data_IF_094404736592
#
_entry.id   IF_094404736592
#
_cell.length_a   1.000
_cell.length_b   1.000
_cell.length_c   1.000
_cell.angle_alpha   90.00
_cell.angle_beta   90.00
_cell.angle_gamma   90.00
#
_symmetry.space_group_name_H-M   'P 1'
#
loop_
_entity.id
_entity.type
_entity.pdbx_description
1 polymer ?
#
# COMPACT_ATOMS: atom_id res chain seq x y z
N UNK A 1 -5.86 -7.57 26.20
CA UNK A 1 -5.52 -5.80 26.70
C UNK A 1 -3.57 -6.24 26.61
N UNK A 2 -3.00 -6.01 25.70
CA UNK A 2 -1.71 -5.61 26.32
C UNK A 2 -1.68 -4.18 24.97
N UNK A 3 -1.42 -3.23 25.05
CA UNK A 3 -1.22 -2.11 24.96
C UNK A 3 -0.27 -2.07 23.97
N UNK A 4 0.68 -2.12 23.03
CA UNK A 4 1.07 -2.22 21.97
C UNK A 4 0.75 -1.56 21.07
N UNK A 5 0.55 0.12 20.82
CA UNK A 5 0.32 0.79 20.07
C UNK A 5 1.81 0.83 19.45
N UNK A 6 1.41 1.82 18.08
CA UNK A 6 2.81 1.72 16.79
C UNK A 6 3.50 2.93 17.47
N UNK A 7 3.22 3.77 18.49
CA UNK A 7 4.38 4.44 18.87
C UNK A 7 5.41 4.36 19.86
N UNK A 8 5.11 3.48 20.29
CA UNK A 8 6.82 2.47 20.99
C UNK A 8 7.69 2.28 20.54
N UNK A 9 7.94 2.49 19.12
CA UNK A 9 9.06 2.54 18.09
C UNK A 9 10.25 3.56 18.75
N UNK A 10 10.85 3.53 20.05
CA UNK A 10 11.84 4.34 20.70
C UNK A 10 12.98 3.97 20.05
N UNK A 11 13.44 2.56 19.51
CA UNK A 11 14.33 2.06 18.73
C UNK A 11 14.72 1.83 17.22
N UNK A 12 13.89 2.67 16.54
CA UNK A 12 14.17 2.76 14.93
C UNK A 12 16.15 2.79 14.69
N UNK A 13 16.06 1.93 13.82
CA UNK A 13 17.78 1.97 13.09
C UNK A 13 17.47 2.60 12.00
N UNK A 14 18.03 3.37 11.47
CA UNK A 14 17.86 3.95 10.50
C UNK A 14 19.12 2.97 9.56
N UNK A 15 19.31 2.79 8.01
CA UNK A 15 20.84 1.87 6.96
C UNK A 15 20.40 2.40 6.06
N UNK A 16 21.30 3.19 5.15
CA UNK A 16 20.94 4.02 3.62
C UNK A 16 21.43 2.58 2.53
N UNK A 17 20.89 1.65 2.04
CA UNK A 17 21.26 0.53 0.64
C UNK A 17 20.12 0.74 -0.19
N UNK A 18 20.78 0.19 -1.00
CA UNK A 18 20.37 -0.35 -2.33
C UNK A 18 19.71 -1.97 -2.38
N UNK A 19 18.83 -2.16 -2.19
CA UNK A 19 18.18 -3.42 -2.53
C UNK A 19 18.99 -4.21 -3.81
N UNK A 20 19.48 -3.82 -4.70
CA UNK A 20 20.24 -4.35 -5.76
C UNK A 20 21.50 -4.88 -5.25
N UNK A 21 22.04 -4.52 -4.25
CA UNK A 21 23.31 -4.99 -3.78
C UNK A 21 22.87 -6.00 -3.17
N UNK A 22 22.81 -7.20 -3.14
CA UNK A 22 23.20 -8.64 -2.50
C UNK A 22 23.70 -8.56 -1.10
N UNK A 23 24.93 -8.19 -1.38
CA UNK A 23 26.08 -8.29 -0.19
C UNK A 23 25.31 -7.44 0.44
N UNK A 24 25.11 -6.39 0.68
CA UNK A 24 24.75 -5.61 1.72
C UNK A 24 23.41 -5.33 1.95
N UNK A 25 22.47 -6.27 1.67
CA UNK A 25 21.16 -6.87 1.99
C UNK A 25 21.36 -7.87 2.92
N UNK A 26 21.96 -9.30 2.53
CA UNK A 26 22.28 -9.62 3.16
C UNK A 26 23.31 -9.42 4.54
N UNK A 27 24.21 -8.46 4.20
CA UNK A 27 24.80 -7.80 5.51
C UNK A 27 24.08 -7.43 6.67
N UNK A 28 22.85 -6.68 6.10
CA UNK A 28 21.86 -6.39 6.83
C UNK A 28 20.99 -7.08 7.90
N UNK A 29 20.35 -8.47 6.84
CA UNK A 29 19.41 -8.98 7.47
C UNK A 29 20.35 -10.03 8.61
N UNK A 30 21.71 -10.63 8.46
CA UNK A 30 22.78 -11.00 9.30
C UNK A 30 23.10 -10.00 10.73
N UNK A 31 22.75 -8.63 10.57
CA UNK A 31 23.29 -7.96 11.43
C UNK A 31 22.04 -7.61 12.33
N UNK A 32 20.89 -7.89 11.70
CA UNK A 32 19.50 -7.53 12.43
C UNK A 32 18.42 -8.13 12.93
N UNK A 33 18.77 -9.83 12.12
CA UNK A 33 18.39 -10.86 12.41
C UNK A 33 16.84 -10.72 12.74
N UNK A 34 15.87 -10.23 11.88
CA UNK A 34 14.53 -9.96 12.30
C UNK A 34 13.55 -10.80 12.61
N UNK A 35 12.58 -11.08 12.78
CA UNK A 35 11.43 -11.66 13.41
C UNK A 35 10.28 -11.66 12.19
N UNK A 36 10.22 -10.36 11.77
CA UNK A 36 9.50 -10.58 10.43
C UNK A 36 9.91 -9.11 9.73
N UNK A 37 9.70 -9.52 7.82
CA UNK A 37 10.47 -8.75 7.23
C UNK A 37 8.82 -8.22 6.53
N UNK A 38 9.26 -6.38 6.21
CA UNK A 38 8.35 -6.02 5.41
C UNK A 38 8.99 -5.38 4.41
N UNK A 39 8.53 -6.09 2.76
CA UNK A 39 9.37 -5.91 1.91
C UNK A 39 8.82 -4.68 0.61
N UNK A 40 9.13 -3.38 1.18
CA UNK A 40 8.31 -2.35 0.61
C UNK A 40 9.36 -1.77 -0.27
N UNK A 41 10.50 -1.64 -0.59
CA UNK A 41 11.40 -1.15 -1.89
C UNK A 41 11.01 -1.20 -2.78
N UNK A 42 11.00 -0.50 -3.72
CA UNK A 42 10.34 -0.58 -5.25
C UNK A 42 10.89 0.84 -5.77
N UNK A 43 10.88 0.33 -6.95
CA UNK A 43 10.77 1.88 -8.27
C UNK A 43 9.32 1.57 -8.50
N UNK A 44 8.33 2.83 -7.97
CA UNK A 44 7.19 2.97 -7.29
C UNK A 44 6.30 4.00 -8.84
N UNK A 45 6.66 4.23 -9.91
CA UNK A 45 6.43 5.15 -10.41
C UNK A 45 6.75 4.58 -11.90
N UNK A 46 4.93 4.62 -12.74
CA UNK A 46 4.81 4.37 -13.91
C UNK A 46 5.77 5.00 -15.30
N UNK A 47 5.33 6.12 -15.04
CA UNK A 47 6.24 7.20 -15.64
C UNK A 47 7.66 6.87 -16.23
N UNK A 48 8.29 6.91 -14.77
CA UNK A 48 9.54 6.81 -14.70
C UNK A 48 9.53 5.22 -15.34
N UNK A 49 8.70 4.68 -15.34
CA UNK A 49 9.15 3.04 -15.88
C UNK A 49 9.46 3.04 -17.20
N UNK A 50 8.88 3.68 -17.81
CA UNK A 50 9.27 3.89 -19.36
C UNK A 50 10.54 4.30 -19.93
N UNK A 51 10.99 5.60 -19.03
CA UNK A 51 12.59 5.99 -18.89
C UNK A 51 13.63 5.16 -18.72
N UNK A 52 13.23 4.65 -17.67
CA UNK A 52 14.24 3.86 -17.04
C UNK A 52 13.42 1.99 -16.53
N UNK A 53 13.28 1.56 -17.91
CA UNK A 53 12.75 0.09 -17.84
C UNK A 53 13.93 -0.95 -17.14
N UNK A 54 15.21 -0.98 -16.92
CA UNK A 54 16.11 -1.81 -17.09
C UNK A 54 16.34 -1.37 -15.15
N UNK A 55 16.38 -0.44 -14.74
CA UNK A 55 16.16 0.19 -13.51
C UNK A 55 15.16 -0.81 -12.74
N UNK A 56 13.63 0.21 -13.07
CA UNK A 56 12.77 -0.89 -12.77
C UNK A 56 12.84 -2.12 -12.56
N UNK A 57 12.58 -2.85 -13.43
CA UNK A 57 13.23 -4.33 -13.40
C UNK A 57 14.31 -4.84 -12.66
N UNK A 58 14.90 -4.03 -12.57
CA UNK A 58 16.44 -4.04 -11.34
C UNK A 58 16.41 -4.29 -9.96
N UNK A 59 14.77 -3.32 -9.93
CA UNK A 59 15.06 -2.96 -8.41
C UNK A 59 13.98 -3.44 -8.28
N UNK A 60 12.94 -4.06 -8.90
CA UNK A 60 12.10 -4.38 -8.44
C UNK A 60 11.63 -5.90 -8.13
N UNK A 61 12.58 -6.55 -9.69
CA UNK A 61 12.49 -8.17 -9.95
C UNK A 61 14.00 -8.44 -8.67
N UNK A 62 15.10 -8.09 -9.51
CA UNK A 62 16.18 -8.58 -8.60
C UNK A 62 16.48 -8.36 -7.37
N UNK A 63 16.00 -6.74 -6.92
CA UNK A 63 15.73 -6.49 -5.27
C UNK A 63 14.53 -7.61 -4.37
N UNK A 64 13.77 -7.50 -5.32
CA UNK A 64 12.62 -9.45 -4.59
C UNK A 64 13.55 -10.04 -3.70
N UNK A 65 13.91 -10.79 -5.10
CA UNK A 65 15.11 -11.84 -5.08
C UNK A 65 16.11 -11.78 -4.44
N UNK A 66 16.69 -10.72 -3.91
CA UNK A 66 17.67 -10.38 -3.38
C UNK A 66 17.29 -10.53 -1.60
N UNK A 67 16.23 -9.85 -1.61
CA UNK A 67 15.69 -10.29 -0.08
C UNK A 67 15.10 -11.23 0.46
N UNK A 68 14.58 -12.07 -0.73
CA UNK A 68 13.74 -13.66 -0.80
C UNK A 68 15.44 -14.61 -0.61
N UNK A 69 16.49 -14.12 -0.88
CA UNK A 69 17.57 -15.19 -0.69
C UNK A 69 17.98 -14.52 0.73
N UNK A 70 18.20 -13.50 0.92
CA UNK A 70 18.79 -13.18 2.55
C UNK A 70 18.05 -13.57 3.52
N UNK A 71 15.90 -13.70 2.92
CA UNK A 71 15.37 -14.26 4.24
C UNK A 71 15.64 -15.66 4.26
N UNK A 72 16.17 -16.80 3.10
CA UNK A 72 17.15 -17.92 2.80
C UNK A 72 17.53 -18.13 3.80
N UNK A 73 18.74 -17.16 4.00
CA UNK A 73 19.77 -17.27 4.40
C UNK A 73 20.04 -16.91 6.34
N UNK A 74 18.99 -16.06 6.34
CA UNK A 74 18.15 -15.71 8.07
C UNK A 74 16.96 -16.48 8.57
N UNK A 75 17.90 -17.05 9.58
CA UNK A 75 17.24 -18.23 10.25
C UNK A 75 16.35 -17.26 11.29
N UNK A 76 16.39 -16.48 11.69
CA UNK A 76 15.53 -15.58 12.44
C UNK A 76 13.75 -15.52 11.97
N UNK A 77 14.21 -15.30 10.46
CA UNK A 77 13.10 -14.46 9.94
C UNK A 77 11.88 -16.15 10.04
N UNK A 78 10.74 -15.35 10.76
CA UNK A 78 9.33 -16.17 10.19
C UNK A 78 8.53 -15.88 9.80
N UNK A 79 8.33 -14.30 9.44
CA UNK A 79 7.11 -14.12 8.44
C UNK A 79 8.07 -12.95 7.29
N UNK A 80 7.58 -12.81 6.34
CA UNK A 80 7.94 -11.82 5.04
C UNK A 80 6.47 -11.61 4.19
N UNK A 81 6.36 -9.89 4.33
CA UNK A 81 5.40 -9.94 3.75
C UNK A 81 6.11 -8.95 2.83
N UNK A 82 6.49 -9.51 1.32
CA UNK A 82 6.73 -8.83 -0.03
C UNK A 82 5.11 -7.53 -0.35
N UNK A 83 5.52 -6.32 -0.45
CA UNK A 83 4.15 -5.57 -0.75
C UNK A 83 4.75 -5.24 -2.86
N UNK A 84 3.51 -5.90 -3.24
CA UNK A 84 3.76 -5.67 -4.44
C UNK A 84 2.69 -4.61 -5.46
N UNK A 85 1.71 -4.61 -6.04
CA UNK A 85 0.92 -3.92 -6.25
C UNK A 85 -0.44 -4.23 -6.73
N UNK A 86 -1.64 -3.62 -6.73
CA UNK A 86 -2.70 -3.57 -7.37
C UNK A 86 -2.54 -3.88 -9.16
N UNK A 87 -1.37 -3.52 -9.74
CA UNK A 87 -1.15 -3.46 -11.18
C UNK A 87 -0.17 -4.87 -11.44
N UNK A 88 -0.26 -5.69 -10.56
CA UNK A 88 0.66 -7.21 -10.92
C UNK A 88 -0.38 -8.16 -11.88
N UNK A 89 -1.32 -7.72 -12.14
CA UNK A 89 -2.67 -8.63 -12.45
C UNK A 89 -2.39 -8.25 -13.95
N UNK A 90 -2.75 -9.21 -15.04
CA UNK A 90 -2.92 -9.26 -16.32
C UNK A 90 -4.09 -8.61 -16.51
N UNK A 91 -3.99 -7.28 -16.62
CA UNK A 91 -5.03 -6.66 -16.70
C UNK A 91 -5.96 -6.84 -18.05
N UNK A 92 -7.32 -7.36 -17.70
CA UNK A 92 -7.88 -7.31 -18.95
C UNK A 92 -9.26 -6.19 -19.20
N UNK A 93 -9.01 -4.83 -18.82
CA UNK A 93 -9.63 -3.53 -18.88
C UNK A 93 -11.41 -4.00 -19.31
N UNK A 94 -11.93 -5.06 -17.91
CA UNK A 94 -13.30 -5.10 -17.37
C UNK A 94 -13.73 -4.54 -16.09
N UNK A 95 -14.59 -4.76 -16.28
CA UNK A 95 -15.66 -4.25 -14.80
C UNK A 95 -15.14 -5.26 -13.58
N UNK A 96 -14.49 -6.35 -13.43
CA UNK A 96 -14.53 -6.68 -12.18
C UNK A 96 -13.64 -6.99 -11.68
N UNK A 97 -13.49 -6.49 -10.32
CA UNK A 97 -12.03 -6.82 -9.47
C UNK A 97 -11.25 -7.77 -9.12
N UNK A 98 -10.40 -7.61 -9.69
CA UNK A 98 -8.92 -8.90 -9.56
C UNK A 98 -9.31 -9.72 -8.24
N UNK A 99 -9.13 -11.31 -8.24
CA UNK A 99 -9.17 -12.13 -7.43
C UNK A 99 -7.83 -12.56 -7.26
N UNK A 100 -6.83 -12.82 -5.63
CA UNK A 100 -5.88 -13.30 -6.08
C UNK A 100 -5.19 -14.51 -6.75
N UNK A 101 -6.28 -15.41 -7.30
CA UNK A 101 -5.71 -16.66 -8.11
C UNK A 101 -5.72 -16.68 -9.70
N UNK A 102 -5.97 -14.94 -9.63
CA UNK A 102 -5.99 -14.82 -11.57
C UNK A 102 -4.46 -14.11 -11.60
N UNK A 103 -4.22 -14.14 -13.14
CA UNK A 103 -2.87 -14.42 -13.88
C UNK A 103 -2.03 -13.03 -13.58
N UNK A 104 -0.99 -13.30 -13.51
CA UNK A 104 0.03 -11.88 -13.07
C UNK A 104 0.18 -11.68 -14.86
N UNK A 105 0.68 -10.24 -14.70
CA UNK A 105 1.22 -9.32 -15.89
C UNK A 105 1.44 -8.30 -15.62
N UNK A 106 1.34 -7.52 -16.69
CA UNK A 106 1.09 -5.98 -16.70
C UNK A 106 1.78 -5.08 -17.83
N UNK A 107 1.02 -4.03 -18.21
CA UNK A 107 1.05 -3.70 -19.41
C UNK A 107 2.45 -3.12 -19.78
N UNK A 108 2.83 -2.34 -18.44
CA UNK A 108 4.33 -0.92 -18.25
C UNK A 108 4.76 -1.59 -17.80
N UNK A 109 6.52 -1.26 -18.19
CA UNK A 109 7.25 -2.16 -17.50
C UNK A 109 7.26 -2.33 -15.81
N UNK A 110 6.68 -0.93 -15.09
CA UNK A 110 6.20 -0.87 -13.62
C UNK A 110 5.43 -1.98 -13.28
N UNK A 111 4.32 -2.39 -13.90
CA UNK A 111 3.52 -3.13 -13.57
C UNK A 111 3.62 -4.47 -13.93
N UNK A 112 4.52 -5.02 -15.08
CA UNK A 112 4.87 -5.88 -15.36
C UNK A 112 5.93 -6.44 -14.42
N UNK A 113 7.25 -5.75 -13.77
CA UNK A 113 7.94 -6.19 -12.63
C UNK A 113 6.98 -6.48 -11.43
N UNK A 114 6.29 -5.63 -10.63
CA UNK A 114 5.36 -5.86 -9.90
C UNK A 114 4.78 -7.73 -10.15
N UNK A 115 4.22 -7.96 -11.54
CA UNK A 115 3.98 -9.21 -11.74
C UNK A 115 5.48 -9.80 -11.49
N UNK A 116 5.96 -9.80 -11.98
CA UNK A 116 7.29 -10.79 -12.04
C UNK A 116 8.01 -10.43 -10.34
N UNK A 117 8.11 -9.56 -9.30
CA UNK A 117 8.04 -10.18 -8.10
C UNK A 117 7.16 -11.20 -7.37
N UNK A 118 5.72 -11.18 -7.50
CA UNK A 118 4.48 -11.96 -7.56
C UNK A 118 4.87 -13.49 -7.94
N UNK A 119 5.31 -13.79 -8.73
CA UNK A 119 6.06 -14.97 -9.49
C UNK A 119 7.46 -15.87 -8.69
N UNK A 120 8.39 -14.37 -8.66
CA UNK A 120 9.27 -14.98 -7.94
C UNK A 120 8.95 -15.15 -6.32
N UNK A 121 8.25 -14.18 -5.72
CA UNK A 121 7.86 -14.97 -4.19
C UNK A 121 7.19 -15.98 -4.29
N UNK A 122 6.30 -16.61 -4.93
CA UNK A 122 5.81 -17.49 -5.01
C UNK A 122 6.50 -18.53 -5.64
N UNK A 123 7.69 -18.74 -6.45
CA UNK A 123 8.58 -19.72 -6.65
C UNK A 123 9.72 -20.02 -5.67
N UNK A 124 9.93 -18.60 -4.97
CA UNK A 124 10.96 -18.93 -3.58
C UNK A 124 9.53 -19.82 -2.39
N UNK A 125 8.51 -19.04 -2.47
CA UNK A 125 8.03 -20.13 -1.06
C UNK A 125 7.89 -21.55 -1.38
N UNK A 126 7.53 -21.99 -2.56
CA UNK A 126 7.41 -23.38 -3.12
C UNK A 126 8.78 -23.99 -2.88
N UNK A 127 9.66 -23.67 -3.06
CA UNK A 127 11.28 -23.69 -3.22
C UNK A 127 12.13 -24.10 -2.13
N UNK A 128 11.91 -23.58 -1.34
CA UNK A 128 12.85 -23.19 -0.20
C UNK A 128 11.94 -23.02 1.32
N UNK A 129 10.99 -22.53 1.43
CA UNK A 129 9.62 -22.20 2.74
C UNK A 129 9.15 -23.47 2.98
N UNK A 130 9.22 -24.55 2.44
CA UNK A 130 8.36 -26.24 2.72
C UNK A 130 9.44 -26.94 3.62
N UNK A 131 8.60 -27.14 4.73
CA UNK A 131 9.15 -28.76 4.92
C UNK A 131 9.87 -27.76 6.23
N UNK A 132 10.87 -28.45 6.96
CA UNK A 132 11.79 -28.48 8.36
C UNK A 132 11.73 -26.80 8.61
N UNK A 133 11.92 -25.90 7.50
CA UNK A 133 12.34 -24.42 7.31
C UNK A 133 11.04 -23.54 6.71
N UNK A 134 10.20 -23.56 8.40
CA UNK A 134 8.60 -23.21 7.44
C UNK A 134 8.49 -21.42 7.83
N UNK A 135 8.73 -20.70 7.13
CA UNK A 135 8.54 -18.77 7.06
C UNK A 135 7.38 -18.53 6.19
N UNK A 136 6.65 -18.09 6.82
CA UNK A 136 5.45 -17.50 6.57
C UNK A 136 5.35 -16.81 5.52
N UNK A 137 5.15 -16.65 4.08
CA UNK A 137 5.66 -15.53 2.64
C UNK A 137 4.45 -15.68 2.22
N UNK A 138 3.95 -14.48 2.26
CA UNK A 138 2.77 -13.53 1.71
C UNK A 138 3.04 -12.26 0.68
N UNK A 139 2.41 -12.12 -0.59
CA UNK A 139 1.99 -10.83 -0.34
C UNK A 139 0.92 -10.41 -0.82
N UNK A 140 1.14 -8.71 -0.34
CA UNK A 140 0.17 -7.56 0.05
C UNK A 140 0.15 -6.91 -1.24
N UNK A 141 -1.54 -6.32 -1.77
CA UNK A 141 -1.72 -5.78 -3.33
C UNK A 141 -2.36 -5.05 -2.63
N UNK A 142 -1.47 -3.53 -2.64
CA UNK A 142 -2.62 -2.52 -3.09
C UNK A 142 -2.24 -1.44 -3.81
N UNK A 143 -3.31 -0.66 -4.14
CA UNK A 143 -2.93 0.54 -4.81
C UNK A 143 -3.80 2.02 -4.68
N UNK A 144 -3.95 3.18 -5.46
CA UNK A 144 -3.97 4.22 -5.34
C UNK A 144 -3.88 4.83 -3.55
N UNK A 145 -2.73 4.46 -3.11
CA UNK A 145 -3.16 4.57 -1.94
C UNK A 145 -2.52 6.15 -1.86
N UNK A 146 -3.46 7.29 -1.22
CA UNK A 146 -3.60 7.95 -0.31
C UNK A 146 -3.45 8.64 1.20
N UNK A 147 -2.85 10.24 1.45
CA UNK A 147 -2.55 10.18 2.40
C UNK A 147 -1.32 11.13 2.71
N UNK A 148 -1.04 12.30 3.93
CA UNK A 148 0.17 12.82 4.45
C UNK A 148 1.22 12.24 4.22
N UNK A 149 2.60 13.40 3.77
CA UNK A 149 3.84 12.83 3.72
C UNK A 149 3.76 12.22 2.00
N UNK A 150 3.34 12.11 1.15
CA UNK A 150 3.45 11.74 -0.30
C UNK A 150 4.05 12.79 -0.95
N UNK A 151 5.02 13.02 -1.24
CA UNK A 151 6.06 13.89 -1.87
C UNK A 151 6.25 13.82 -3.37
N UNK A 152 5.78 12.50 -3.70
CA UNK A 152 5.97 12.05 -5.41
C UNK A 152 5.18 13.13 -6.67
N UNK A 153 6.62 13.15 -7.07
CA UNK A 153 6.41 13.78 -8.60
C UNK A 153 5.26 12.68 -9.61
N UNK A 154 4.38 13.22 -10.70
CA UNK A 154 3.32 12.97 -11.49
C UNK A 154 2.44 11.58 -10.53
N UNK A 155 2.25 12.33 -9.49
CA UNK A 155 0.96 11.63 -8.85
C UNK A 155 -0.34 12.55 -8.75
N UNK A 156 -1.45 12.40 -9.10
CA UNK A 156 -2.44 13.33 -9.10
C UNK A 156 -2.47 13.88 -7.95
N UNK A 157 -2.85 13.67 -5.99
CA UNK A 157 -2.84 14.25 -5.05
C UNK A 157 -1.56 14.99 -5.03
N UNK A 158 -0.01 14.73 -4.73
CA UNK A 158 0.90 15.71 -4.55
C UNK A 158 0.79 16.25 -5.46
N UNK A 159 0.73 16.41 -6.97
CA UNK A 159 0.56 17.06 -7.75
C UNK A 159 -0.27 18.40 -7.71
N UNK A 160 -1.32 18.02 -7.05
CA UNK A 160 -2.45 19.31 -6.65
C UNK A 160 -2.27 20.08 -5.53
N UNK A 161 -1.97 19.59 -4.95
CA UNK A 161 -1.15 19.74 -3.12
C UNK A 161 -0.50 21.17 -3.49
N UNK A 162 1.05 20.39 -4.12
CA UNK A 162 2.15 21.70 -4.85
C UNK A 162 1.84 22.73 -5.39
N UNK A 163 0.77 22.44 -6.44
CA UNK A 163 0.06 23.82 -7.00
C UNK A 163 -0.56 24.59 -5.99
N UNK A 164 -1.57 24.08 -5.34
CA UNK A 164 -2.25 25.33 -4.26
C UNK A 164 -1.60 25.37 -3.01
N UNK A 165 -0.57 24.60 -3.02
CA UNK A 165 0.76 25.78 -2.08
C UNK A 165 1.21 26.49 -2.25
N UNK A 166 1.56 26.63 -3.58
CA UNK A 166 2.00 28.02 -4.53
C UNK A 166 0.78 28.79 -4.64
N UNK A 167 -0.40 28.74 -4.45
CA UNK A 167 -1.37 29.45 -4.65
C UNK A 167 -1.65 29.51 -6.59
N UNK A 168 -1.75 28.65 -7.53
CA UNK A 168 -1.58 28.60 -8.56
C UNK A 168 -2.83 27.17 -8.55
N UNK A 169 -3.50 27.42 -9.76
CA UNK A 169 -4.59 26.72 -10.09
C UNK A 169 -4.14 25.16 -10.50
N UNK A 170 -4.52 24.32 -10.55
CA UNK A 170 -4.59 22.89 -11.10
C UNK A 170 -5.21 22.34 -12.01
N UNK A 171 -4.62 22.08 -13.13
CA UNK A 171 -5.04 20.82 -14.56
C UNK A 171 -5.18 19.97 -14.05
N UNK A 172 -6.61 19.70 -14.08
CA UNK A 172 -7.40 18.22 -14.37
C UNK A 172 -7.48 17.48 -15.48
N UNK A 173 -6.48 17.26 -16.24
CA UNK A 173 -6.90 16.73 -17.78
C UNK A 173 -7.76 14.85 -17.56
N UNK A 174 -7.84 13.94 -16.83
CA UNK A 174 -8.98 12.94 -16.52
C UNK A 174 -10.06 13.74 -15.78
N UNK A 175 -10.81 14.07 -15.70
CA UNK A 175 -11.63 14.48 -14.51
C UNK A 175 -12.81 13.32 -14.23
N UNK A 176 -13.30 12.66 -15.44
CA UNK A 176 -14.10 11.14 -15.46
C UNK A 176 -13.36 10.14 -15.07
N UNK A 177 -11.94 10.17 -14.57
CA UNK A 177 -11.18 8.61 -14.55
C UNK A 177 -11.50 8.30 -13.05
N UNK A 178 -12.09 6.88 -13.01
CA UNK A 178 -12.06 6.24 -11.46
C UNK A 178 -11.15 5.44 -11.10
N UNK A 179 -11.34 5.63 -9.82
CA UNK A 179 -10.32 4.79 -9.13
C UNK A 179 -10.43 4.55 -7.66
N UNK A 180 -10.57 3.08 -7.08
CA UNK A 180 -10.57 3.10 -5.75
C UNK A 180 -9.45 3.50 -4.36
N UNK A 181 -9.78 4.61 -4.47
CA UNK A 181 -8.93 5.63 -3.26
C UNK A 181 -8.83 4.84 -2.14
N UNK A 182 -7.47 4.94 -1.41
CA UNK A 182 -7.62 3.93 -0.42
C UNK A 182 -6.43 5.34 0.53
N UNK A 183 -6.42 5.15 2.05
CA UNK A 183 -5.75 5.90 2.78
C UNK A 183 -4.43 4.62 3.31
N UNK A 184 -3.50 5.67 3.31
CA UNK A 184 -1.99 4.17 3.26
C UNK A 184 -2.50 3.61 5.05
N UNK A 185 -3.07 4.44 5.51
CA UNK A 185 -3.38 3.69 7.22
C UNK A 185 -4.13 2.50 6.72
N UNK A 186 -4.57 2.32 5.75
CA UNK A 186 -5.74 0.92 5.66
C UNK A 186 -4.96 -0.16 4.64
N UNK A 187 -3.88 0.67 4.11
CA UNK A 187 -3.06 -0.69 3.43
C UNK A 187 -2.29 -1.18 4.49
N UNK A 188 -1.73 -0.12 5.46
CA UNK A 188 -0.31 -0.22 6.32
C UNK A 188 -1.14 -1.29 7.44
N UNK A 189 -2.45 -1.17 8.06
CA UNK A 189 -2.84 -1.36 9.23
C UNK A 189 -3.04 -3.29 8.33
N UNK A 190 -3.28 -3.43 6.98
CA UNK A 190 -3.86 -4.80 6.38
C UNK A 190 -2.35 -5.42 6.21
N UNK A 191 -1.35 -5.16 6.08
CA UNK A 191 -0.12 -5.81 5.76
C UNK A 191 0.63 -5.87 7.17
N UNK A 192 0.60 -4.86 8.55
CA UNK A 192 0.85 -5.09 9.60
C UNK A 192 0.42 -6.33 10.29
N UNK A 193 -1.50 -6.55 10.41
CA UNK A 193 -2.06 -7.63 10.82
C UNK A 193 -1.60 -9.16 9.68
N UNK A 194 -1.42 -9.03 8.07
CA UNK A 194 -0.92 -9.98 7.82
C UNK A 194 0.21 -10.47 8.11
N UNK A 195 1.40 -9.44 8.61
CA UNK A 195 2.37 -9.91 9.34
C UNK A 195 2.32 -11.13 10.61
N UNK A 196 2.00 -10.56 11.42
CA UNK A 196 1.42 -10.77 12.57
C UNK A 196 0.78 -11.96 12.28
N UNK A 197 -0.24 -12.62 11.74
CA UNK A 197 -1.17 -13.72 10.92
C UNK A 197 0.01 -14.85 11.14
N UNK A 198 0.90 -14.59 9.89
CA UNK A 198 1.55 -15.09 8.86
C UNK A 198 2.74 -15.97 10.19
N UNK A 199 3.19 -14.69 11.05
CA UNK A 199 4.01 -15.25 12.27
C UNK A 199 3.53 -16.33 13.13
N UNK A 200 2.52 -16.03 13.24
CA UNK A 200 1.53 -17.39 14.27
C UNK A 200 1.46 -18.25 13.06
N UNK A 201 0.76 -18.45 12.48
CA UNK A 201 0.41 -19.17 11.15
C UNK A 201 0.68 -19.19 9.81
N UNK A 202 1.60 -19.49 9.06
CA UNK A 202 2.30 -19.89 8.21
C UNK A 202 1.46 -20.26 7.13
N UNK A 203 1.05 -21.38 8.00
CA UNK A 203 0.37 -22.38 6.98
C UNK A 203 -1.16 -22.21 6.28
N UNK A 204 -1.49 -21.06 7.12
CA UNK A 204 -3.08 -21.03 7.00
C UNK A 204 -2.90 -19.53 6.03
N UNK A 205 -1.69 -18.50 6.43
CA UNK A 205 -1.61 -17.21 5.70
C UNK A 205 -0.84 -17.01 4.93
N UNK A 206 -0.41 -17.69 4.36
CA UNK A 206 0.79 -17.59 3.10
C UNK A 206 -0.23 -17.53 2.15
N UNK A 207 0.36 -17.29 1.05
CA UNK A 207 -0.30 -16.48 -0.54
C UNK A 207 -0.06 -14.81 -0.75
N UNK A 208 -1.13 -14.62 -1.50
CA UNK A 208 -1.31 -13.54 -2.06
C UNK A 208 -2.99 -12.76 -1.20
N UNK A 209 -2.77 -12.07 -1.14
CA UNK A 209 -3.85 -10.85 -0.18
C UNK A 209 -3.94 -9.55 -1.04
N UNK A 210 -5.05 -9.54 -1.41
CA UNK A 210 -5.69 -8.06 -1.68
C UNK A 210 -5.92 -7.03 -0.66
N UNK A 211 -5.84 -6.01 -0.73
CA UNK A 211 -6.13 -4.87 -0.45
C UNK A 211 -6.40 -3.32 -0.58
N UNK A 212 -7.96 -3.38 -0.49
CA UNK A 212 -8.30 -2.17 -1.18
C UNK A 212 -9.94 -1.96 -0.83
N UNK A 213 -10.66 -0.91 -1.06
CA UNK A 213 -11.61 -0.15 -0.43
C UNK A 213 -12.85 -0.96 -0.72
N UNK A 214 -13.77 -0.64 -0.28
CA UNK A 214 -15.45 -1.07 -1.31
C UNK A 214 -15.79 -0.38 -2.67
N UNK A 215 -15.90 -1.59 -3.37
CA UNK A 215 -16.45 -1.11 -4.78
C UNK A 215 -17.58 0.63 -4.55
N UNK A 216 -18.28 0.50 -3.76
CA UNK A 216 -19.43 1.39 -3.15
C UNK A 216 -18.80 2.90 -3.27
N UNK A 217 -16.92 3.05 -2.85
CA UNK A 217 -16.48 3.98 -2.24
C UNK A 217 -15.36 4.48 -3.26
N UNK A 218 -15.47 4.20 -4.96
CA UNK A 218 -14.96 4.49 -5.67
C UNK A 218 -15.76 5.80 -6.51
N UNK A 219 -14.43 6.88 -6.79
CA UNK A 219 -15.08 8.35 -7.34
C UNK A 219 -14.04 8.40 -8.19
N UNK A 220 -14.73 9.58 -9.13
CA UNK A 220 -13.90 9.39 -9.83
C UNK A 220 -12.95 11.00 -9.22
N UNK A 221 -12.37 11.61 -10.17
CA UNK A 221 -11.19 12.53 -9.85
C UNK A 221 -11.65 14.10 -9.63
N UNK A 222 -12.94 14.29 -10.67
CA UNK A 222 -13.65 15.78 -10.40
C UNK A 222 -14.15 15.58 -9.11
N UNK A 223 -15.19 14.43 -8.58
CA UNK A 223 -15.19 14.55 -7.09
C UNK A 223 -14.07 14.12 -6.19
N UNK A 224 -13.39 13.71 -6.69
CA UNK A 224 -12.18 13.64 -5.92
C UNK A 224 -11.57 15.26 -5.18
N UNK A 225 -11.31 15.74 -6.38
CA UNK A 225 -10.84 17.32 -6.30
C UNK A 225 -11.79 18.30 -5.71
N UNK A 226 -13.13 17.51 -6.09
CA UNK A 226 -14.21 18.39 -5.10
C UNK A 226 -14.36 18.45 -3.58
N UNK A 227 -13.76 17.19 -3.05
CA UNK A 227 -13.86 16.62 -2.07
C UNK A 227 -12.60 17.49 -1.60
N UNK A 228 -11.76 17.22 -2.03
CA UNK A 228 -10.10 17.97 -1.37
C UNK A 228 -10.62 19.76 -1.41
N UNK A 229 -10.79 20.17 -2.50
CA UNK A 229 -11.24 21.80 -2.16
C UNK A 229 -11.98 21.99 -1.07
N UNK A 230 -13.00 21.11 -0.66
CA UNK A 230 -13.97 22.02 0.74
C UNK A 230 -12.93 21.56 1.70
N UNK A 231 -11.71 20.67 1.70
CA UNK A 231 -10.74 20.05 2.82
C UNK A 231 -9.80 21.10 2.92
N UNK A 232 -8.84 21.62 1.99
CA UNK A 232 -8.03 22.70 1.69
C UNK A 232 -8.88 23.96 1.83
N UNK A 233 -9.97 24.85 1.61
CA UNK A 233 -10.46 26.36 1.65
C UNK A 233 -10.46 26.90 0.74
N UNK A 234 -9.36 27.33 0.21
CA UNK A 234 -9.06 28.05 -1.17
C UNK A 234 -8.46 27.33 -2.14
N UNK A 235 -9.08 27.40 -2.82
CA UNK A 235 -8.62 26.44 -3.98
C UNK A 235 -9.35 26.59 -5.68
N UNK A 236 -8.33 26.50 -6.56
CA UNK A 236 -8.79 26.79 -8.08
C UNK A 236 -8.68 25.71 -8.65
N UNK A 237 -9.41 25.20 -9.67
CA UNK A 237 -9.22 24.00 -10.54
C UNK A 237 -9.59 24.00 -11.82
N UNK A 238 -8.87 23.50 -12.59
CA UNK A 238 -9.43 23.85 -14.12
C UNK A 238 -9.14 22.48 -15.05
N UNK A 239 -10.73 22.30 -15.18
CA UNK A 239 -10.38 20.97 -15.98
C UNK A 239 -10.54 21.52 -17.80
N UNK A 240 -9.34 20.76 -17.87
CA UNK A 240 -8.56 20.93 -19.71
C UNK A 240 -9.01 19.06 -19.96
N UNK A 241 -9.38 18.99 -20.69
CA UNK A 241 -9.77 17.70 -21.74
C UNK A 241 -8.51 17.15 -21.91
N UNK A 242 -7.41 16.28 -21.84
CA UNK A 242 -6.39 16.12 -22.09
C UNK A 242 -6.22 15.22 -23.01
N UNK A 243 -5.75 15.35 -24.24
CA UNK A 243 -5.73 14.23 -25.36
C UNK A 243 -3.82 13.54 -25.05
N UNK A 244 -4.10 12.95 -23.87
CA UNK A 244 -2.63 11.79 -22.96
C UNK A 244 -2.80 10.80 -24.45
N UNK A 245 -2.02 10.52 -24.83
CA UNK A 245 -1.52 9.34 -25.65
C UNK A 245 -0.85 7.91 -25.07
N UNK A 246 -0.76 8.09 -23.78
CA UNK A 246 -0.27 6.62 -22.94
C UNK A 246 -1.46 5.94 -22.06
N UNK A 247 -1.24 4.83 -22.68
CA UNK A 247 -2.32 3.80 -21.65
C UNK A 247 -2.78 4.30 -20.62
N UNK A 248 -3.72 4.19 -19.75
CA UNK A 248 -3.87 4.47 -18.47
C UNK A 248 -5.28 3.67 -18.25
N UNK A 249 -4.84 2.57 -17.44
CA UNK A 249 -6.39 1.77 -17.47
C UNK A 249 -7.99 2.39 -17.02
N UNK A 250 -8.54 1.64 -17.68
CA UNK A 250 -10.00 2.43 -17.30
C UNK A 250 -10.30 2.44 -16.15
N UNK A 251 -10.25 1.98 -15.58
CA UNK A 251 -10.74 0.67 -13.74
C UNK A 251 -10.00 0.19 -13.09
N UNK A 252 -8.99 -0.21 -12.61
CA UNK A 252 -8.46 -1.00 -11.69
C UNK A 252 -8.89 -1.25 -10.80
N UNK A 253 -9.30 -2.58 -9.93
CA UNK A 253 -10.37 -2.43 -8.78
C UNK A 253 -9.82 -4.59 -8.24
N UNK A 254 -9.39 -4.30 -7.05
CA UNK A 254 -9.53 -5.59 -5.91
C UNK A 254 -10.66 -6.17 -5.37
N UNK A 255 -10.60 -7.59 -5.81
CA UNK A 255 -11.63 -8.02 -4.63
C UNK A 255 -10.81 -8.60 -3.34
N UNK A 256 -11.37 -7.61 -2.62
CA UNK A 256 -10.97 -7.73 -0.86
C UNK A 256 -11.40 -9.13 -0.14
N UNK A 257 -12.61 -9.70 -0.44
CA UNK A 257 -13.13 -10.34 0.52
C UNK A 257 -12.31 -11.69 1.07
N UNK A 258 -11.32 -12.09 0.66
CA UNK A 258 -10.22 -13.16 1.34
C UNK A 258 -9.63 -12.65 2.37
N UNK A 259 -9.02 -11.14 2.13
CA UNK A 259 -8.77 -10.29 3.52
C UNK A 259 -10.07 -10.11 4.79
N UNK A 260 -11.04 -9.90 3.89
CA UNK A 260 -12.27 -9.58 4.93
C UNK A 260 -12.50 -10.91 5.43
N UNK A 261 -12.63 -12.35 5.07
CA UNK A 261 -13.24 -13.31 5.50
C UNK A 261 -12.08 -14.02 6.81
N UNK A 262 -10.87 -13.95 5.81
CA UNK A 262 -10.10 -14.85 6.71
C UNK A 262 -9.35 -13.67 7.59
N UNK A 263 -8.38 -13.34 7.22
CA UNK A 263 -8.01 -11.71 8.08
C UNK A 263 -9.09 -10.99 9.08
N UNK A 264 -10.32 -10.64 8.58
CA UNK A 264 -11.18 -10.15 9.53
C UNK A 264 -10.51 -8.53 9.17
N UNK A 265 -9.94 -7.79 7.94
CA UNK A 265 -9.92 -7.26 7.90
C UNK A 265 -10.65 -6.12 6.76
N UNK A 266 -10.65 -5.06 7.28
CA UNK A 266 -11.69 -4.55 6.24
C UNK A 266 -11.18 -2.49 6.23
N UNK A 267 -11.53 -2.01 5.26
CA UNK A 267 -11.47 -0.64 5.46
C UNK A 267 -12.14 -0.01 6.17
N UNK A 268 -11.64 0.95 7.02
CA UNK A 268 -12.49 1.37 8.07
C UNK A 268 -12.75 3.32 7.95
N UNK A 269 -12.45 4.15 7.34
CA UNK A 269 -11.93 5.37 6.97
C UNK A 269 -13.13 5.18 5.41
N UNK A 270 -14.48 6.30 5.65
CA UNK A 270 -14.84 6.30 4.56
C UNK A 270 -14.08 7.41 3.82
N UNK A 271 -14.93 7.12 1.92
CA UNK A 271 -14.22 7.88 1.28
C UNK A 271 -14.12 9.41 1.49
N UNK A 272 -14.90 10.40 2.53
CA UNK A 272 -14.38 11.71 3.03
C UNK A 272 -13.60 11.54 3.75
N UNK A 273 -13.45 10.83 4.70
CA UNK A 273 -11.98 10.57 6.22
C UNK A 273 -11.09 10.25 5.45
N UNK A 274 -11.05 9.72 4.26
CA UNK A 274 -9.32 9.24 3.26
C UNK A 274 -9.07 10.44 2.95
N UNK A 275 -10.25 11.60 2.22
CA UNK A 275 -9.71 12.67 1.73
C UNK A 275 -8.98 13.45 2.70
N UNK A 276 -10.24 14.06 3.70
CA UNK A 276 -9.65 14.75 4.59
C UNK A 276 -8.69 14.67 5.51
N UNK A 277 -8.37 13.42 6.34
CA UNK A 277 -7.34 13.02 6.59
C UNK A 277 -6.06 13.58 5.32
N UNK A 278 -5.49 12.92 4.90
CA UNK A 278 -5.19 13.49 3.61
C UNK A 278 -4.94 15.02 3.53
N UNK A 279 -5.61 15.58 3.39
CA UNK A 279 -5.41 17.28 2.84
C UNK A 279 -5.20 18.11 4.04
N UNK A 280 -6.04 17.89 5.33
CA UNK A 280 -5.57 18.07 6.41
C UNK A 280 -3.91 18.40 6.84
N UNK A 281 -3.72 16.94 6.98
CA UNK A 281 -2.39 17.05 6.92
C UNK A 281 -1.35 17.92 6.17
N UNK A 282 -1.49 17.88 4.94
CA UNK A 282 -0.90 18.62 3.51
C UNK A 282 -1.49 20.07 3.81
N UNK A 283 -2.12 20.81 4.33
CA UNK A 283 -2.51 21.85 4.53
C UNK A 283 -1.91 22.35 6.10
N UNK A 284 -1.90 21.86 7.44
CA UNK A 284 -1.62 22.47 8.27
C UNK A 284 0.09 22.11 8.08
N UNK A 285 0.60 21.11 7.87
CA UNK A 285 2.15 20.76 7.74
C UNK A 285 2.33 21.99 6.63
N UNK A 286 1.69 22.38 5.74
CA UNK A 286 2.39 23.53 4.75
C UNK A 286 2.67 24.96 5.36
N UNK A 287 1.33 25.14 6.59
CA UNK A 287 1.50 26.77 7.01
C UNK A 287 2.18 26.26 8.81
N UNK A 288 3.04 25.45 8.34
CA UNK A 288 3.95 25.00 9.78
C UNK A 288 2.68 24.89 11.35
N UNK A 289 1.89 24.08 11.09
CA UNK A 289 0.72 24.27 11.99
C UNK A 289 1.37 22.92 13.27
N UNK A 290 2.14 22.09 12.94
CA UNK A 290 2.87 21.08 13.47
C UNK A 290 3.88 20.53 12.25
N UNK A 291 4.44 19.67 13.12
CA UNK A 291 5.74 18.85 12.05
C UNK A 291 4.71 17.96 11.50
N UNK A 292 5.41 16.91 10.31
CA UNK A 292 4.64 16.02 9.61
C UNK A 292 4.47 14.36 10.53
N UNK A 293 5.68 14.30 11.56
CA UNK A 293 5.91 13.42 12.09
C UNK A 293 4.29 13.18 13.35
N UNK A 294 4.21 14.74 13.96
CA UNK A 294 3.37 14.57 15.15
C UNK A 294 1.76 14.65 14.13
N UNK A 295 1.64 15.01 13.06
CA UNK A 295 0.32 14.95 12.36
C UNK A 295 -0.02 13.46 11.69
N UNK A 296 1.41 12.60 11.70
CA UNK A 296 1.08 11.07 11.67
C UNK A 296 0.51 10.16 12.90
N UNK A 297 1.43 10.77 13.98
CA UNK A 297 0.85 10.11 15.09
C UNK A 297 -0.69 10.40 15.45
N UNK A 298 -0.85 11.71 15.24
CA UNK A 298 -2.37 11.80 15.86
C UNK A 298 -3.74 11.38 14.78
N UNK A 299 -2.77 11.11 13.42
CA UNK A 299 -3.66 9.84 12.73
C UNK A 299 -3.59 8.62 12.85
N UNK A 300 -2.58 8.54 13.42
CA UNK A 300 -2.50 6.38 13.79
C UNK A 300 -3.05 6.56 15.05
N UNK A 301 -2.81 7.09 16.36
CA UNK A 301 -3.75 7.03 17.33
C UNK A 301 -5.48 6.99 17.31
N UNK A 302 -5.84 8.01 16.07
CA UNK A 302 -7.20 8.36 15.33
C UNK A 302 -7.46 6.91 14.92
N UNK A 303 -7.00 6.18 14.48
CA UNK A 303 -7.28 5.06 13.36
C UNK A 303 -7.25 4.00 14.27
N UNK A 304 -6.02 3.52 15.69
CA UNK A 304 -6.22 2.82 16.30
C UNK A 304 -7.43 2.95 17.58
N UNK A 305 -8.10 4.31 18.05
CA UNK A 305 -9.52 4.50 18.43
C UNK A 305 -10.11 3.72 17.85
N UNK A 306 -10.61 3.93 16.30
CA UNK A 306 -11.65 3.87 15.31
C UNK A 306 -11.47 1.83 15.30
N UNK A 307 -10.40 1.49 15.40
CA UNK A 307 -9.85 0.03 15.11
C UNK A 307 -10.85 -0.97 16.55
N UNK A 308 -10.37 -0.11 17.58
CA UNK A 308 -11.01 -0.30 19.00
C UNK A 308 -11.84 -0.44 19.19
N UNK A 309 -12.95 0.53 19.09
CA UNK A 309 -14.52 0.65 18.65
C UNK A 309 -15.44 -0.26 17.51
N UNK A 310 -14.44 -0.47 16.65
CA UNK A 310 -15.09 -1.94 15.80
C UNK A 310 -14.98 -3.30 16.67
N UNK A 311 -13.91 -3.52 17.07
CA UNK A 311 -13.86 -4.80 17.61
C UNK A 311 -15.04 -4.65 19.02
N UNK A 312 -15.04 -3.89 19.32
CA UNK A 312 -16.23 -3.72 20.98
C UNK A 312 -17.45 -3.97 20.33
N UNK A 313 -18.18 -3.18 18.90
CA UNK A 313 -19.35 -3.48 18.60
C UNK A 313 -19.56 -4.44 18.27
N UNK A 314 -18.54 -5.01 17.50
CA UNK A 314 -18.68 -6.57 16.88
C UNK A 314 -19.08 -7.74 17.90
N UNK A 315 -17.86 -7.45 18.93
CA UNK A 315 -18.12 -8.65 19.88
C UNK A 315 -19.38 -8.28 20.74
N UNK A 316 -20.21 -7.10 21.18
CA UNK A 316 -21.46 -6.63 21.70
C UNK A 316 -22.35 -7.49 20.71
N UNK A 317 -22.27 -7.34 19.31
CA UNK A 317 -23.16 -8.06 18.18
C UNK A 317 -23.49 -9.47 18.67
N UNK A 318 -22.28 -10.20 18.63
CA UNK A 318 -22.24 -11.63 18.17
C UNK A 318 -22.46 -12.06 19.98
N UNK A 319 -21.99 -11.56 21.23
CA UNK A 319 -22.98 -11.66 22.29
C UNK A 319 -24.10 -11.68 22.45
N UNK A 320 -24.95 -10.82 21.71
CA UNK A 320 -26.05 -10.49 21.57
C UNK A 320 -26.59 -11.51 21.06
N UNK A 321 -26.42 -12.20 19.60
CA UNK A 321 -26.86 -13.51 18.72
C UNK A 321 -27.11 -14.42 19.48
N UNK A 322 -26.19 -14.57 20.41
CA UNK A 322 -26.11 -16.29 21.32
C UNK A 322 -26.77 -16.14 22.47
N UNK A 323 -27.56 -14.75 23.33
CA UNK A 323 -28.42 -14.90 23.66
C UNK A 323 -29.93 -14.95 23.30
#
# INVERSE_FOLDING_TARGET
MNDHGLSDLEDSRIRILDVRDQEAVNALMAETEPDIVFHLAAQPLVRSSYASPVETFSTNVLGTAHMLDAVRQCLSVRAIVNVTSDKCYENREWCWPYRETESMGGHDPYSASKGCSELITSSFRRSFFTGDRQVGVATGRAGNVIGGGDFAVDRLIPDIVRQWIDGEPVVIRRPLAIRPWQHVIEAISGYLLLGIKLFNDPARFNGAWNFGPDDTDAVNVRDLTAMMMRAWGSAEVIEEPGSSKLHEAHYLKLDSNKAKSELQWSPLLSIQERVDWTINWYRDWSVGHATGHELIDAQIDLYERKLSDQFSTEEAYSANLVA
#
